data_IF_680176257087
#
_entry.id   IF_680176257087
#
_cell.length_a   1.000
_cell.length_b   1.000
_cell.length_c   1.000
_cell.angle_alpha   90.00
_cell.angle_beta   90.00
_cell.angle_gamma   90.00
#
_symmetry.space_group_name_H-M   'P 1'
#
loop_
_entity.id
_entity.type
_entity.pdbx_description
1 polymer ?
#
# COMPACT_ATOMS: atom_id res chain seq x y z
N UNK A 1 6.69 -15.68 7.62
CA UNK A 1 5.86 -15.15 6.73
C UNK A 1 6.19 -15.34 5.48
N UNK A 2 5.14 -15.96 4.95
CA UNK A 2 5.27 -16.64 2.78
C UNK A 2 4.86 -15.13 2.67
N UNK A 3 5.54 -15.47 1.20
CA UNK A 3 5.19 -14.31 0.32
C UNK A 3 3.10 -14.66 -0.13
N UNK A 4 2.92 -15.41 -0.53
CA UNK A 4 1.61 -15.67 -0.56
C UNK A 4 1.21 -17.17 0.13
N UNK A 5 0.40 -17.15 1.19
CA UNK A 5 0.04 -17.94 1.90
C UNK A 5 -1.42 -17.97 2.72
N UNK A 6 -1.95 -19.21 3.11
CA UNK A 6 -3.12 -18.74 3.94
C UNK A 6 -2.04 -18.23 5.50
N UNK A 7 -3.18 -17.43 5.98
CA UNK A 7 -2.83 -17.07 7.36
C UNK A 7 -3.40 -17.81 8.55
N UNK A 8 -2.43 -18.37 9.61
CA UNK A 8 -3.14 -19.68 9.94
C UNK A 8 -3.51 -18.60 11.76
N UNK A 9 -3.37 -17.52 11.76
CA UNK A 9 -3.29 -16.32 13.00
C UNK A 9 -4.54 -15.55 12.21
N UNK A 10 -5.25 -15.53 12.81
CA UNK A 10 -6.39 -14.21 12.13
C UNK A 10 -5.96 -13.00 11.87
N UNK A 11 -4.89 -12.43 12.91
CA UNK A 11 -4.24 -11.42 13.55
C UNK A 11 -3.77 -10.98 12.20
N UNK A 12 -3.39 -11.85 11.53
CA UNK A 12 -1.69 -11.23 10.56
C UNK A 12 -2.52 -11.40 9.24
N UNK A 13 -1.78 -9.97 7.97
CA UNK A 13 -2.57 -9.70 7.12
C UNK A 13 -3.82 -8.70 7.14
N UNK A 14 -3.63 -8.10 8.59
CA UNK A 14 -4.53 -7.46 9.18
C UNK A 14 -4.42 -5.77 9.73
N UNK A 15 -5.20 -4.97 9.70
CA UNK A 15 -5.52 -3.78 10.48
C UNK A 15 -6.28 -4.23 11.90
N UNK A 16 -5.52 -3.70 12.91
CA UNK A 16 -5.87 -4.05 13.74
C UNK A 16 -6.82 -2.67 14.88
N UNK A 17 -7.53 -2.58 15.49
CA UNK A 17 -7.98 -1.22 16.46
C UNK A 17 -8.58 -1.49 17.56
N UNK A 18 -8.01 -0.39 18.48
CA UNK A 18 -7.68 -0.87 20.10
C UNK A 18 -8.08 0.29 20.12
N UNK A 19 -9.00 0.82 21.69
CA UNK A 19 -9.46 1.89 22.37
C UNK A 19 -7.88 2.80 22.58
N UNK A 20 -8.22 3.72 22.86
CA UNK A 20 -6.85 4.67 23.23
C UNK A 20 -6.26 4.16 25.14
N UNK A 21 -7.21 3.20 25.87
CA UNK A 21 -6.57 2.42 26.84
C UNK A 21 -5.69 0.97 26.76
N UNK A 22 -6.02 1.13 25.00
CA UNK A 22 -5.59 -0.67 24.57
C UNK A 22 -6.23 -1.74 25.25
N UNK A 23 -7.83 -1.63 25.73
CA UNK A 23 -8.90 -2.19 25.27
C UNK A 23 -9.63 -2.52 24.04
N UNK A 24 -10.46 -3.16 23.69
CA UNK A 24 -11.57 -3.02 22.38
C UNK A 24 -11.13 -3.85 21.51
N UNK A 25 -9.91 -4.69 21.43
CA UNK A 25 -8.89 -4.95 20.11
C UNK A 25 -9.41 -5.66 19.34
N UNK A 26 -10.03 -5.49 18.54
CA UNK A 26 -10.57 -6.05 17.36
C UNK A 26 -9.71 -5.61 15.75
N UNK A 27 -9.93 -6.94 14.33
CA UNK A 27 -9.68 -7.05 13.20
C UNK A 27 -10.54 -5.64 12.47
N UNK A 28 -9.61 -4.58 12.06
CA UNK A 28 -10.56 -3.86 11.52
C UNK A 28 -10.73 -3.87 10.02
N UNK A 29 -9.77 -4.33 9.54
CA UNK A 29 -9.60 -4.47 7.74
C UNK A 29 -8.21 -6.08 7.92
N UNK A 30 -9.00 -6.71 6.43
CA UNK A 30 -7.81 -7.97 6.66
C UNK A 30 -7.52 -8.01 4.99
N UNK A 31 -7.13 -9.06 4.38
CA UNK A 31 -6.81 -9.13 3.18
C UNK A 31 -5.59 -7.97 3.00
N UNK A 32 -4.50 -7.86 3.78
CA UNK A 32 -3.25 -6.90 3.47
C UNK A 32 -2.06 -7.53 3.91
N UNK A 33 -1.47 -7.71 2.33
CA UNK A 33 -0.27 -8.84 2.18
C UNK A 33 1.10 -8.02 3.44
N UNK A 34 1.27 -6.20 3.33
CA UNK A 34 2.28 -6.07 3.78
C UNK A 34 1.54 -4.61 3.94
N UNK A 35 0.77 -3.90 4.78
CA UNK A 35 0.62 -2.68 4.76
C UNK A 35 1.56 -1.86 6.03
N UNK A 36 2.27 -0.70 5.37
CA UNK A 36 3.02 -0.08 6.54
C UNK A 36 2.99 1.15 6.59
N UNK A 37 2.58 2.12 6.00
CA UNK A 37 1.93 3.45 6.02
C UNK A 37 0.55 3.43 6.49
N UNK A 38 0.32 4.35 7.70
CA UNK A 38 -1.43 4.51 7.91
C UNK A 38 -1.23 6.13 8.08
N UNK A 39 -2.35 6.51 7.79
CA UNK A 39 -2.23 7.83 8.17
C UNK A 39 -3.54 8.46 8.14
N UNK A 40 -4.79 9.33 8.79
CA UNK A 40 -5.95 9.80 9.03
C UNK A 40 -6.05 11.05 8.02
N UNK A 41 -6.96 10.75 7.12
CA UNK A 41 -6.50 12.06 6.40
C UNK A 41 -7.43 13.48 7.01
N UNK A 42 -6.45 14.39 7.04
CA UNK A 42 -7.20 15.50 7.88
C UNK A 42 -8.61 15.94 7.89
N UNK A 43 -9.49 15.52 6.58
CA UNK A 43 -10.59 16.52 6.69
C UNK A 43 -11.78 15.63 6.81
N UNK A 44 -11.56 14.61 6.42
CA UNK A 44 -12.51 13.70 6.22
C UNK A 44 -12.29 12.09 7.92
N UNK A 45 -11.17 12.29 8.42
CA UNK A 45 -10.63 11.75 9.16
C UNK A 45 -10.95 9.99 8.66
N UNK A 46 -11.02 9.80 7.68
CA UNK A 46 -10.83 8.26 7.25
C UNK A 46 -9.00 8.01 7.12
N UNK A 47 -9.41 6.58 7.77
CA UNK A 47 -7.77 6.22 7.47
C UNK A 47 -7.30 5.56 6.25
N UNK A 48 -6.11 6.04 5.92
CA UNK A 48 -5.38 5.30 4.65
C UNK A 48 -4.28 4.86 4.54
N UNK A 49 -3.87 3.44 4.30
CA UNK A 49 -3.04 2.80 4.27
C UNK A 49 -2.10 2.98 2.79
N UNK A 50 -0.63 2.28 3.13
CA UNK A 50 -0.36 1.83 1.83
C UNK A 50 -0.28 0.38 2.07
N UNK A 51 -0.06 -0.23 0.89
CA UNK A 51 0.37 -1.77 0.76
C UNK A 51 1.50 -2.23 -0.58
N UNK A 52 2.09 -3.24 0.05
CA UNK A 52 3.19 -3.97 -0.47
C UNK A 52 2.57 -5.07 -0.75
N UNK A 53 2.84 -5.45 -2.29
CA UNK A 53 2.23 -6.65 -3.04
C UNK A 53 2.82 -7.49 -3.07
N UNK A 54 2.56 -9.12 -3.28
CA UNK A 54 3.62 -9.94 -3.34
C UNK A 54 4.74 -10.09 -4.44
N UNK A 55 5.96 -11.02 -4.53
CA UNK A 55 7.07 -10.90 -5.48
C UNK A 55 7.64 -11.52 -6.57
N UNK A 56 6.55 -12.40 -6.85
CA UNK A 56 7.00 -13.58 -7.53
C UNK A 56 5.89 -14.03 -8.90
N UNK A 57 4.79 -12.65 -9.38
CA UNK A 57 4.26 -12.32 -10.33
C UNK A 57 5.29 -11.72 -11.66
N UNK A 58 6.61 -11.69 -11.32
CA UNK A 58 7.19 -10.69 -12.53
C UNK A 58 7.44 -9.48 -12.37
N UNK A 59 7.30 -8.67 -13.31
CA UNK A 59 7.89 -7.31 -13.32
C UNK A 59 6.99 -6.27 -12.97
N UNK A 60 5.80 -6.76 -13.10
CA UNK A 60 4.50 -5.74 -13.22
C UNK A 60 3.68 -6.48 -12.41
N UNK A 61 3.37 -7.37 -12.18
CA UNK A 61 2.12 -7.94 -11.06
C UNK A 61 2.85 -8.25 -9.45
N UNK A 62 1.60 -8.36 -8.27
CA UNK A 62 0.80 -7.33 -8.86
C UNK A 62 1.38 -5.84 -8.44
N UNK A 63 0.42 -4.82 -8.98
CA UNK A 63 0.84 -3.43 -8.50
C UNK A 63 0.24 -3.53 -6.97
N UNK A 64 1.03 -2.25 -6.26
CA UNK A 64 0.95 -2.30 -5.55
C UNK A 64 0.15 -1.11 -4.98
N UNK A 65 -0.61 -0.48 -3.96
CA UNK A 65 -2.15 0.09 -3.52
C UNK A 65 -1.97 1.14 -2.79
N UNK A 66 -2.85 2.27 -2.73
CA UNK A 66 -2.93 3.08 -1.61
C UNK A 66 -4.31 3.09 -1.50
N UNK A 67 -4.85 2.99 -0.24
CA UNK A 67 -6.28 2.92 -0.50
C UNK A 67 -6.93 3.47 0.89
N UNK A 68 -8.36 3.90 1.28
CA UNK A 68 -9.10 4.10 1.82
C UNK A 68 -9.51 3.13 2.93
N UNK A 69 -9.62 2.56 4.45
CA UNK A 69 -9.67 1.62 4.83
C UNK A 69 -10.58 1.67 5.30
N UNK A 70 -11.60 1.10 5.46
CA UNK A 70 -13.13 0.90 6.17
C UNK A 70 -13.42 -0.55 7.00
N UNK A 71 -13.85 -0.35 7.95
CA UNK A 71 -14.17 -1.74 8.99
C UNK A 71 -15.01 -2.68 8.04
N UNK A 72 -14.64 -3.86 8.31
CA UNK A 72 -14.85 -4.84 7.60
C UNK A 72 -13.79 -4.82 6.31
N UNK A 73 -13.23 -4.31 5.66
CA UNK A 73 -12.84 -4.32 4.37
C UNK A 73 -11.69 -5.23 4.25
N UNK A 74 -12.04 -6.11 3.07
CA UNK A 74 -11.00 -6.98 2.12
C UNK A 74 -10.11 -7.05 1.07
N UNK A 75 -9.06 -6.74 1.62
CA UNK A 75 -7.88 -6.02 0.25
C UNK A 75 -7.41 -7.33 -0.38
N UNK A 76 -7.59 -8.40 -0.48
CA UNK A 76 -7.40 -8.85 -1.31
C UNK A 76 -6.64 -10.48 -1.35
N UNK A 77 -5.32 -10.32 -0.16
CA UNK A 77 -4.41 -11.07 0.09
C UNK A 77 -5.15 -12.04 0.93
N UNK A 78 -4.92 -13.69 0.78
CA UNK A 78 -3.82 -14.15 -0.45
C UNK A 78 -4.56 -14.50 -1.61
N UNK A 79 -5.98 -14.12 -2.29
CA UNK A 79 -6.26 -14.62 -2.68
C UNK A 79 -6.45 -13.73 -4.11
N UNK A 80 -6.53 -12.86 -4.29
CA UNK A 80 -7.00 -11.51 -5.67
C UNK A 80 -6.02 -10.20 -5.22
N UNK A 81 -5.92 -9.70 -6.23
CA UNK A 81 -5.11 -8.11 -6.44
C UNK A 81 -5.65 -7.64 -7.18
N UNK A 82 -5.41 -6.17 -7.44
CA UNK A 82 -6.01 -4.65 -8.26
C UNK A 82 -7.23 -4.89 -8.27
N UNK A 83 -8.03 -5.18 -8.99
CA UNK A 83 -9.46 -5.35 -8.86
C UNK A 83 -9.94 -6.85 -9.09
N UNK A 84 -9.66 -7.68 -8.25
CA UNK A 84 -10.59 -9.39 -8.62
C UNK A 84 -9.85 -9.65 -9.27
N UNK A 85 -8.43 -9.71 -9.85
CA UNK A 85 -7.72 -10.51 -10.28
C UNK A 85 -7.24 -11.38 -9.79
N UNK A 86 -7.32 -12.77 -9.83
CA UNK A 86 -6.53 -13.90 -9.39
C UNK A 86 -5.35 -13.90 -9.04
N UNK A 87 -4.31 -14.14 -8.24
CA UNK A 87 -2.82 -14.49 -7.66
C UNK A 87 -2.68 -15.62 -9.17
N UNK A 88 -1.76 -15.38 -9.34
CA UNK A 88 -0.60 -16.32 -10.69
C UNK A 88 -0.43 -18.01 -9.38
N UNK A 89 -1.65 -18.93 -9.03
CA UNK A 89 -1.19 -20.09 -8.43
C UNK A 89 -0.77 -20.97 -9.13
N UNK A 90 -0.22 -21.20 -10.26
CA UNK A 90 0.88 -22.04 -11.12
C UNK A 90 2.19 -21.87 -10.52
N UNK A 91 2.04 -20.49 -9.80
CA UNK A 91 3.48 -20.40 -9.47
C UNK A 91 3.90 -21.67 -8.16
N UNK A 92 4.89 -22.19 -8.13
CA UNK A 92 5.01 -23.13 -7.46
C UNK A 92 4.77 -22.63 -5.69
N UNK A 93 5.12 -21.69 -5.33
CA UNK A 93 5.20 -21.27 -3.64
C UNK A 93 3.97 -20.45 -3.64
N UNK A 94 3.15 -20.30 -4.29
CA UNK A 94 1.60 -19.98 -4.37
C UNK A 94 0.70 -21.34 -4.53
N UNK A 95 1.05 -22.21 -4.86
CA UNK A 95 0.22 -23.71 -5.24
C UNK A 95 -0.47 -24.01 -3.75
N UNK A 96 0.07 -23.49 -2.43
CA UNK A 96 -0.05 -23.90 -1.31
C UNK A 96 -1.48 -23.33 -0.63
N UNK A 97 -2.11 -22.14 -1.31
CA UNK A 97 -3.43 -21.78 -1.52
C UNK A 97 -4.70 -22.45 -1.90
N UNK A 98 -4.40 -23.73 -2.81
CA UNK A 98 -5.06 -24.54 -3.40
C UNK A 98 -5.62 -25.35 -2.50
N UNK A 99 -6.87 -26.21 -2.40
CA UNK A 99 -7.59 -25.81 -3.30
C UNK A 99 -8.68 -24.29 -3.48
N UNK A 100 -8.64 -23.68 -4.16
CA UNK A 100 -9.77 -22.45 -3.99
C UNK A 100 -11.25 -22.86 -3.62
N UNK A 101 -11.45 -22.63 -2.51
CA UNK A 101 -13.23 -22.66 -1.79
C UNK A 101 -13.89 -21.95 -2.47
N UNK A 102 -15.41 -22.71 -2.63
CA UNK A 102 -16.52 -21.48 -2.33
C UNK A 102 -16.68 -20.51 -1.44
N UNK A 103 -16.03 -20.30 -0.35
CA UNK A 103 -15.69 -19.36 0.95
C UNK A 103 -14.30 -18.41 0.08
N UNK A 104 -13.37 -18.97 0.03
CA UNK A 104 -12.33 -17.93 -1.12
C UNK A 104 -13.12 -16.98 -2.82
N UNK A 105 -13.78 -17.82 -3.02
CA UNK A 105 -14.16 -17.36 -4.47
C UNK A 105 -15.65 -15.93 -3.86
N UNK A 106 -16.47 -16.25 -2.61
CA UNK A 106 -17.12 -15.31 -2.44
C UNK A 106 -16.36 -13.90 -1.50
N UNK A 107 -15.21 -14.58 -0.98
CA UNK A 107 -14.33 -13.34 -0.40
C UNK A 107 -13.53 -12.69 -1.20
N UNK A 108 -13.11 -13.19 -2.45
CA UNK A 108 -12.79 -12.45 -3.37
C UNK A 108 -13.78 -11.60 -3.90
N UNK A 109 -14.86 -11.45 -3.56
CA UNK A 109 -15.98 -10.53 -4.57
C UNK A 109 -16.12 -9.29 -3.78
N UNK A 110 -15.81 -9.63 -2.68
CA UNK A 110 -15.88 -8.10 -1.26
C UNK A 110 -14.22 -7.39 -1.78
N UNK A 111 -13.45 -7.91 -2.65
CA UNK A 111 -12.17 -6.96 -3.12
C UNK A 111 -12.71 -5.93 -3.59
N UNK A 112 -12.66 -4.70 -3.34
CA UNK A 112 -13.05 -3.19 -3.71
C UNK A 112 -11.79 -2.72 -4.30
N UNK A 113 -11.91 -2.12 -5.78
CA UNK A 113 -10.90 -0.95 -6.46
C UNK A 113 -9.72 -0.43 -5.16
N UNK A 114 -8.82 0.26 -5.35
CA UNK A 114 -8.14 0.87 -4.23
C UNK A 114 -8.03 1.92 -5.45
N UNK A 115 -7.74 2.80 -4.32
CA UNK A 115 -8.47 4.52 -4.50
C UNK A 115 -6.82 4.56 -5.46
N UNK A 116 -5.59 3.90 -5.75
CA UNK A 116 -4.75 3.99 -6.46
C UNK A 116 -3.58 2.92 -6.18
N UNK A 117 -3.10 2.51 -7.59
CA UNK A 117 -2.44 1.27 -8.42
C UNK A 117 -1.42 2.20 -7.97
N UNK A 118 -0.18 1.69 -7.28
CA UNK A 118 1.15 2.25 -7.92
C UNK A 118 1.82 1.07 -8.93
N UNK A 119 3.17 0.76 -9.49
CA UNK A 119 3.49 -0.26 -10.26
C UNK A 119 4.39 -1.27 -8.91
N UNK A 120 4.39 -2.07 -9.61
CA UNK A 120 4.72 -3.47 -8.82
C UNK A 120 6.03 -2.90 -8.50
N UNK A 121 6.78 -3.23 -7.12
CA UNK A 121 7.56 -3.09 -6.52
C UNK A 121 8.24 -2.12 -6.24
N UNK A 122 7.93 -0.71 -6.37
CA UNK A 122 7.76 0.44 -5.52
C UNK A 122 7.72 0.43 -4.06
N UNK A 123 7.19 -0.57 -3.84
CA UNK A 123 7.07 -0.38 -2.02
C UNK A 123 6.81 0.96 -1.39
N UNK A 124 5.26 0.86 -1.48
CA UNK A 124 4.81 2.24 -0.79
C UNK A 124 5.06 2.03 0.45
N UNK A 125 5.82 2.89 1.65
CA UNK A 125 5.72 2.77 3.20
C UNK A 125 5.48 3.59 3.67
N UNK A 126 6.16 5.10 4.73
CA UNK A 126 5.00 6.24 5.01
C UNK A 126 4.30 6.85 3.99
N UNK A 127 3.04 7.07 5.02
CA UNK A 127 2.42 8.02 4.06
C UNK A 127 2.17 9.10 5.03
N UNK A 128 2.05 10.69 4.34
CA UNK A 128 1.81 11.41 5.44
C UNK A 128 0.71 12.82 4.62
N UNK A 129 -0.59 13.60 5.26
CA UNK A 129 -0.93 14.03 4.90
C UNK A 129 -0.48 15.47 5.37
N UNK A 130 -0.38 16.26 4.01
CA UNK A 130 -0.11 17.83 4.28
C UNK A 130 -0.86 18.78 4.60
N UNK A 131 -0.45 19.08 5.87
CA UNK A 131 -1.28 20.47 6.32
C UNK A 131 -0.55 21.81 6.62
N UNK A 132 0.64 21.71 6.02
CA UNK A 132 1.48 23.02 6.26
C UNK A 132 0.69 24.14 5.32
N UNK A 133 1.54 25.03 4.79
CA UNK A 133 1.50 26.18 4.33
C UNK A 133 2.47 26.56 3.53
N UNK A 134 3.67 26.04 3.65
CA UNK A 134 4.80 26.54 2.74
C UNK A 134 4.96 26.03 1.09
N UNK A 135 4.44 24.41 1.31
CA UNK A 135 4.05 24.38 -0.34
C UNK A 135 2.49 25.38 -0.93
N UNK A 136 2.64 24.93 -2.32
CA UNK A 136 1.72 25.82 -3.25
C UNK A 136 0.48 25.04 -2.64
N UNK A 137 -0.46 25.80 -2.43
CA UNK A 137 -1.83 25.16 -2.11
C UNK A 137 -2.15 23.87 -2.77
N UNK A 138 -1.94 23.68 -4.06
CA UNK A 138 -2.22 21.94 -4.53
C UNK A 138 -2.34 21.13 -3.70
N UNK A 139 -0.90 20.97 -2.55
CA UNK A 139 -0.73 20.14 -2.29
C UNK A 139 -1.26 20.34 -0.54
N UNK A 140 -2.64 20.96 -0.07
CA UNK A 140 -2.77 20.92 0.99
C UNK A 140 -3.56 20.26 1.12
N UNK A 141 -3.49 18.92 1.93
CA UNK A 141 -4.56 17.89 2.02
C UNK A 141 -3.73 16.62 1.34
N UNK A 142 -3.27 16.84 0.04
CA UNK A 142 -2.93 15.56 -0.26
C UNK A 142 -1.47 14.70 0.17
N UNK A 143 -1.59 14.10 0.06
CA UNK A 143 -0.33 12.88 0.79
C UNK A 143 0.89 12.82 0.34
N UNK A 144 1.43 13.19 1.00
CA UNK A 144 2.98 12.14 0.18
C UNK A 144 2.91 11.19 0.38
N UNK A 145 3.34 9.92 -0.09
CA UNK A 145 3.98 8.44 -0.39
C UNK A 145 5.86 8.22 -0.46
N UNK A 146 6.43 7.19 0.57
CA UNK A 146 7.46 7.51 0.34
C UNK A 146 7.45 6.07 -0.35
N UNK A 147 8.08 5.73 -1.18
CA UNK A 147 8.54 4.90 -2.06
C UNK A 147 10.11 4.45 -1.96
N UNK A 148 10.41 3.07 -1.29
CA UNK A 148 11.64 2.83 -0.86
C UNK A 148 12.20 2.27 -2.00
N UNK A 149 11.24 1.76 -2.97
CA UNK A 149 11.63 0.53 -3.48
C UNK A 149 11.86 -0.88 -3.42
N UNK A 150 11.74 -1.98 -4.45
CA UNK A 150 11.98 -3.39 -3.61
C UNK A 150 13.51 -3.54 -4.66
N UNK A 151 13.62 -4.48 -5.23
CA UNK A 151 14.68 -5.00 -5.86
C UNK A 151 14.42 -4.72 -7.56
N UNK A 152 15.41 -3.83 -7.32
CA UNK A 152 15.69 -2.84 -8.92
C UNK A 152 15.68 -3.93 -10.22
N UNK A 153 16.05 -5.35 -9.88
CA UNK A 153 16.15 -6.30 -10.71
C UNK A 153 14.66 -6.83 -11.27
N UNK A 154 13.65 -6.82 -10.44
CA UNK A 154 12.39 -7.16 -10.79
C UNK A 154 11.63 -6.04 -10.91
N UNK A 155 12.36 -4.56 -11.00
CA UNK A 155 11.66 -3.40 -11.32
C UNK A 155 11.80 -2.13 -13.12
N UNK A 156 11.33 -2.10 -13.90
CA UNK A 156 11.63 -1.52 -14.68
C UNK A 156 11.87 0.23 -14.18
N UNK A 157 11.06 0.73 -13.37
CA UNK A 157 11.13 1.92 -12.86
C UNK A 157 10.68 1.56 -10.98
N UNK A 158 12.56 1.52 -10.37
CA UNK A 158 12.07 0.89 -9.14
C UNK A 158 11.84 2.24 -7.89
N UNK A 159 10.78 3.40 -8.44
CA UNK A 159 10.50 4.04 -6.96
C UNK A 159 11.85 4.64 -6.71
N UNK A 160 12.47 4.29 -5.65
CA UNK A 160 13.28 5.65 -4.94
C UNK A 160 12.87 6.69 -4.97
N UNK A 161 11.24 7.11 -4.19
CA UNK A 161 11.21 8.92 -4.46
C UNK A 161 10.11 9.07 -3.30
N UNK A 162 10.17 10.17 -2.69
CA UNK A 162 8.55 10.80 -2.69
C UNK A 162 7.37 10.94 -3.48
N UNK A 163 6.49 11.07 -3.77
CA UNK A 163 5.29 10.70 -4.21
C UNK A 163 4.23 11.86 -4.05
N UNK A 164 3.42 12.60 -4.32
CA UNK A 164 2.62 13.23 -3.89
C UNK A 164 1.18 12.83 -4.72
N UNK A 165 0.23 12.16 -3.99
CA UNK A 165 -0.86 11.61 -4.08
C UNK A 165 -1.91 12.57 -3.68
N UNK A 166 -2.59 13.42 -5.35
CA UNK A 166 -3.87 14.08 -5.07
C UNK A 166 -4.87 13.37 -5.27
N UNK A 167 -5.99 13.20 -4.59
CA UNK A 167 -7.49 12.51 -4.55
C UNK A 167 -8.55 13.50 -3.97
N UNK A 168 -9.78 12.80 -4.50
CA UNK A 168 -11.00 13.52 -3.95
C UNK A 168 -10.77 12.96 -2.62
N UNK A 169 -11.85 13.26 -1.89
CA UNK A 169 -12.04 13.02 -0.35
C UNK A 169 -12.70 11.87 -0.08
N UNK A 170 -13.78 11.17 -1.27
CA UNK A 170 -14.15 10.11 -1.30
C UNK A 170 -13.49 9.02 -2.13
N UNK A 171 -12.09 9.06 -2.37
CA UNK A 171 -11.32 8.54 -3.29
C UNK A 171 -11.51 8.19 -4.25
N UNK A 172 -13.19 8.52 -4.96
CA UNK A 172 -13.68 8.18 -6.26
C UNK A 172 -12.39 8.58 -7.79
N UNK A 173 -11.16 9.41 -7.48
CA UNK A 173 -10.63 9.68 -8.44
C UNK A 173 -9.33 10.09 -7.68
N UNK A 174 -8.14 9.41 -8.27
CA UNK A 174 -6.73 9.50 -7.36
C UNK A 174 -5.35 10.25 -8.61
N UNK A 175 -4.68 10.95 -8.43
CA UNK A 175 -3.54 10.99 -9.38
C UNK A 175 -2.21 10.86 -8.52
N UNK A 176 -1.17 10.05 -9.07
CA UNK A 176 -0.01 9.87 -8.61
C UNK A 176 1.47 10.98 -9.38
N UNK A 177 2.12 12.06 -8.76
CA UNK A 177 3.14 12.31 -8.99
C UNK A 177 4.33 12.58 -8.71
N UNK A 178 5.16 12.32 -9.10
CA UNK A 178 6.88 12.13 -8.53
C UNK A 178 6.91 13.76 -7.81
N UNK A 179 7.75 13.85 -6.43
CA UNK A 179 7.75 15.09 -5.87
C UNK A 179 9.04 15.53 -5.24
N UNK A 180 9.45 14.59 -4.62
CA UNK A 180 11.17 14.39 -4.35
C UNK A 180 11.57 13.13 -5.07
N UNK A 181 12.72 13.57 -5.84
CA UNK A 181 13.41 12.31 -6.76
C UNK A 181 14.72 12.33 -6.37
N UNK A 182 15.63 11.54 -7.64
CA UNK A 182 16.92 11.60 -7.52
C UNK A 182 18.27 10.92 -6.12
N UNK A 183 17.32 9.98 -5.41
CA UNK A 183 17.89 9.18 -4.49
C UNK A 183 18.36 8.13 -4.69
N UNK A 184 18.04 7.41 -6.49
CA UNK A 184 18.87 6.52 -7.30
C UNK A 184 19.89 7.84 -8.33
N UNK A 185 21.27 7.66 -8.29
CA UNK A 185 21.96 8.59 -9.48
C UNK A 185 22.21 7.56 -10.62
N UNK A 186 21.86 6.07 -10.88
CA UNK A 186 21.83 5.32 -11.94
C UNK A 186 21.43 3.89 -11.66
N UNK A 187 21.80 3.57 -12.43
CA UNK A 187 20.87 1.98 -13.10
C UNK A 187 20.66 0.87 -11.45
N UNK A 188 21.32 0.39 -11.05
CA UNK A 188 22.16 -0.17 -9.79
C UNK A 188 21.72 0.06 -8.49
N UNK A 189 21.83 -1.09 -8.00
CA UNK A 189 21.23 -0.76 -5.71
C UNK A 189 22.44 0.22 -5.50
N UNK A 190 23.67 0.11 -6.01
CA UNK A 190 24.61 0.34 -5.86
C UNK A 190 24.85 2.26 -5.73
N UNK A 191 23.93 2.76 -6.79
CA UNK A 191 23.26 3.66 -7.37
C UNK A 191 22.57 4.55 -5.92
N UNK A 192 22.03 3.96 -5.24
CA UNK A 192 21.02 4.41 -4.14
C UNK A 192 21.75 5.20 -3.43
N UNK A 193 21.31 6.31 -2.94
CA UNK A 193 21.66 7.49 -1.87
C UNK A 193 20.98 6.95 -0.65
N UNK A 194 19.75 6.53 -0.78
CA UNK A 194 18.92 6.53 0.60
C UNK A 194 17.59 5.80 -0.37
N UNK A 195 16.75 5.36 0.63
CA UNK A 195 15.31 4.67 0.89
C UNK A 195 14.23 5.40 1.44
N UNK A 196 13.60 6.42 0.83
CA UNK A 196 12.33 6.90 1.33
C UNK A 196 11.42 5.61 2.47
N UNK A 197 11.55 6.42 3.45
CA UNK A 197 10.71 5.32 4.14
C UNK A 197 9.63 6.10 5.20
N UNK A 198 9.76 7.16 5.75
CA UNK A 198 8.60 7.69 6.91
C UNK A 198 8.81 9.35 6.52
N UNK A 199 7.95 10.34 6.64
CA UNK A 199 8.05 11.64 6.12
C UNK A 199 7.34 12.31 7.52
N UNK A 200 7.69 13.16 7.61
CA UNK A 200 6.53 14.41 8.90
C UNK A 200 7.23 15.79 8.48
N UNK A 201 6.41 16.39 8.48
CA UNK A 201 6.38 18.09 8.40
C UNK A 201 6.95 18.64 10.01
N UNK A 202 7.61 19.73 9.89
CA UNK A 202 7.97 20.40 10.94
C UNK A 202 7.06 21.58 11.28
N UNK A 203 6.55 22.26 12.14
CA UNK A 203 5.81 23.33 12.54
C UNK A 203 5.72 24.48 11.73
N UNK A 204 6.72 24.69 11.34
CA UNK A 204 6.59 25.62 9.57
C UNK A 204 6.22 25.02 8.60
N UNK A 205 5.60 23.83 8.21
CA UNK A 205 5.49 22.87 7.19
C UNK A 205 6.01 22.75 6.23
N UNK A 206 7.33 22.47 6.57
CA UNK A 206 8.31 22.08 5.70
C UNK A 206 8.30 20.34 5.84
#
# INVERSE_FOLDING_TARGET
TCDICREEDPERATILEFNADSSGRRVFATGLRNAVGLALHPVTNELWATNNGHDREGRSLPPEWIDIMRDGDFMGYPLVHSHQVWNDFEIEPYQRILPITDADRTLATRHKRPVALVPAHYAPMGIHFYTGNQFPTRYKNAAFVAFRAGKAKLSSHPGYMVSALFSTPDGSNATIAPFITGFQAGTTQDDVWGFPVGMISDDAGS
#
